data_IF_139470651189
#
_entry.id   IF_139470651189
#
_cell.length_a   1.000
_cell.length_b   1.000
_cell.length_c   1.000
_cell.angle_alpha   90.00
_cell.angle_beta   90.00
_cell.angle_gamma   90.00
#
_symmetry.space_group_name_H-M   'P 1'
#
loop_
_entity.id
_entity.type
_entity.pdbx_description
1 polymer ?
#
# COMPACT_ATOMS: atom_id res chain seq x y z
N UNK A 1 -52.01 14.63 -3.45
CA UNK A 1 -50.92 13.47 -3.79
C UNK A 1 -49.84 14.01 -3.48
N UNK A 2 -48.94 13.51 -2.37
CA UNK A 2 -47.82 13.29 -2.48
C UNK A 2 -46.62 13.34 -3.79
N UNK A 3 -46.33 14.13 -4.61
CA UNK A 3 -45.39 14.39 -5.19
C UNK A 3 -43.81 13.90 -5.17
N UNK A 4 -43.43 12.33 -5.37
CA UNK A 4 -42.56 11.17 -5.01
C UNK A 4 -41.06 12.22 -5.85
N UNK A 5 -40.50 12.35 -5.09
CA UNK A 5 -39.21 13.52 -5.95
C UNK A 5 -38.22 11.90 -6.49
N UNK A 6 -38.37 11.61 -7.58
CA UNK A 6 -37.55 10.82 -8.22
C UNK A 6 -36.47 11.23 -8.78
N UNK A 7 -35.93 12.35 -8.06
CA UNK A 7 -34.33 12.75 -8.34
C UNK A 7 -33.66 12.17 -7.21
N UNK A 8 -34.17 11.37 -6.32
CA UNK A 8 -33.13 10.72 -5.36
C UNK A 8 -33.36 9.62 -5.03
N UNK A 9 -33.89 8.70 -6.74
CA UNK A 9 -33.96 7.21 -6.69
C UNK A 9 -32.07 6.81 -6.98
N UNK A 10 -31.69 6.48 -6.21
CA UNK A 10 -30.14 5.98 -6.09
C UNK A 10 -30.27 4.46 -6.95
N UNK A 11 -30.32 4.55 -7.73
CA UNK A 11 -30.10 2.86 -8.72
C UNK A 11 -29.15 1.70 -7.56
N UNK A 12 -29.52 0.85 -8.67
CA UNK A 12 -28.60 -0.32 -7.49
C UNK A 12 -27.26 -0.21 -8.16
N UNK A 13 -27.61 0.17 -9.78
CA UNK A 13 -25.77 0.62 -10.09
C UNK A 13 -25.02 1.37 -9.34
N UNK A 14 -25.66 2.67 -9.03
CA UNK A 14 -24.76 3.82 -8.45
C UNK A 14 -24.36 3.19 -6.73
N UNK A 15 -25.16 1.97 -6.58
CA UNK A 15 -24.67 1.49 -5.07
C UNK A 15 -23.90 0.66 -5.50
N UNK A 16 -23.80 -0.07 -6.41
CA UNK A 16 -22.78 -1.33 -6.44
C UNK A 16 -21.30 -0.51 -6.89
N UNK A 17 -20.75 0.65 -7.26
CA UNK A 17 -20.48 1.73 -8.31
C UNK A 17 -19.62 2.62 -6.97
N UNK A 18 -20.55 2.88 -5.74
CA UNK A 18 -20.19 3.37 -4.60
C UNK A 18 -19.79 2.38 -4.25
N UNK A 19 -20.26 1.42 -3.96
CA UNK A 19 -19.65 -0.12 -3.18
C UNK A 19 -17.98 -0.39 -3.58
N UNK A 20 -18.05 -0.39 -4.79
CA UNK A 20 -16.79 -0.61 -5.23
C UNK A 20 -15.24 0.50 -4.95
N UNK A 21 -16.11 2.08 -5.06
CA UNK A 21 -15.14 2.50 -4.89
C UNK A 21 -14.43 2.80 -3.39
N UNK A 22 -15.61 2.50 -2.34
CA UNK A 22 -14.61 2.00 -0.96
C UNK A 22 -14.11 0.63 -1.01
N UNK A 23 -14.60 -0.20 -1.48
CA UNK A 23 -13.74 -1.18 -1.36
C UNK A 23 -12.10 -0.63 -1.60
N UNK A 24 -12.30 -0.26 -3.23
CA UNK A 24 -10.76 0.21 -3.54
C UNK A 24 -10.38 1.07 -2.47
N UNK A 25 -10.78 1.86 -2.46
CA UNK A 25 -10.57 3.32 -0.70
C UNK A 25 -9.67 2.28 0.13
N UNK A 26 -10.70 1.46 0.97
CA UNK A 26 -10.46 0.54 2.03
C UNK A 26 -8.88 0.42 1.51
N UNK A 27 -8.69 -0.91 0.74
CA UNK A 27 -7.58 -1.91 0.20
C UNK A 27 -6.63 -0.49 0.04
N UNK A 28 -6.54 0.49 -0.51
CA UNK A 28 -5.72 1.34 -0.69
C UNK A 28 -4.92 1.83 0.79
N UNK A 29 -5.87 1.96 1.86
CA UNK A 29 -5.73 2.01 3.45
C UNK A 29 -4.60 1.03 3.85
N UNK A 30 -5.46 0.20 3.90
CA UNK A 30 -4.81 -1.56 4.12
C UNK A 30 -3.42 -2.04 3.43
N UNK A 31 -3.09 -1.73 2.33
CA UNK A 31 -1.92 -1.32 1.82
C UNK A 31 -0.80 -0.48 2.02
N UNK A 32 -1.43 0.15 2.64
CA UNK A 32 -0.42 1.20 3.47
C UNK A 32 -0.09 1.16 4.66
N UNK A 33 -1.06 0.52 5.34
CA UNK A 33 -0.97 0.28 6.73
C UNK A 33 0.04 -0.97 6.61
N UNK A 34 -0.27 -2.03 6.07
CA UNK A 34 0.87 -2.91 5.78
C UNK A 34 1.94 -2.64 5.61
N UNK A 35 2.35 -1.62 4.77
CA UNK A 35 3.52 -1.17 4.11
C UNK A 35 4.53 -1.15 5.96
N UNK A 36 3.41 0.51 6.13
CA UNK A 36 4.08 0.71 7.37
C UNK A 36 4.47 0.01 8.87
N UNK A 37 3.79 -1.05 8.85
CA UNK A 37 3.91 -1.76 10.01
C UNK A 37 5.32 -2.93 9.45
N UNK A 38 6.28 -2.83 7.98
CA UNK A 38 7.15 -3.43 7.70
C UNK A 38 8.40 -2.14 8.45
N UNK A 39 8.26 -0.99 7.07
CA UNK A 39 9.42 0.05 7.05
C UNK A 39 8.44 1.33 6.99
N UNK A 40 8.28 1.96 8.45
CA UNK A 40 7.57 3.07 8.57
C UNK A 40 8.14 4.18 8.05
N UNK A 41 7.42 5.30 7.63
CA UNK A 41 7.87 6.72 6.62
C UNK A 41 9.27 7.27 7.00
N UNK A 42 9.52 7.22 8.49
CA UNK A 42 11.05 7.67 8.56
C UNK A 42 12.08 6.43 8.28
N UNK A 43 11.95 5.02 8.25
CA UNK A 43 12.96 4.32 8.12
C UNK A 43 13.06 4.20 6.23
N UNK A 44 12.01 4.82 5.75
CA UNK A 44 11.81 4.58 4.46
C UNK A 44 12.60 5.78 3.69
N UNK A 45 12.59 7.05 4.37
CA UNK A 45 13.54 8.70 4.20
C UNK A 45 14.36 8.00 4.22
N UNK A 46 15.14 7.51 5.49
CA UNK A 46 16.49 7.32 5.91
C UNK A 46 17.18 6.16 4.92
N UNK A 47 16.81 5.11 4.91
CA UNK A 47 16.42 4.08 4.04
C UNK A 47 17.00 4.75 2.47
N UNK A 48 16.53 5.21 1.85
CA UNK A 48 16.43 6.20 0.29
C UNK A 48 17.84 6.92 0.41
N UNK A 49 17.84 7.51 1.65
CA UNK A 49 19.12 8.51 1.91
C UNK A 49 20.34 7.57 1.95
N UNK A 50 20.75 6.64 2.61
CA UNK A 50 21.75 6.08 2.77
C UNK A 50 21.98 5.64 1.70
N UNK A 51 21.05 4.89 0.85
CA UNK A 51 21.28 3.75 -0.58
C UNK A 51 21.32 5.04 -1.70
N UNK A 52 21.11 6.11 -1.73
CA UNK A 52 21.35 7.43 -2.26
C UNK A 52 23.31 7.78 -1.99
N UNK A 53 23.39 7.51 -0.66
CA UNK A 53 24.64 8.28 -0.41
C UNK A 53 25.63 7.32 -0.56
N UNK A 54 25.27 5.72 -0.70
CA UNK A 54 25.96 4.91 -0.91
C UNK A 54 26.62 3.81 0.43
N UNK A 55 25.94 4.29 1.34
CA UNK A 55 26.03 4.06 2.76
C UNK A 55 26.01 2.40 3.18
N UNK A 56 25.08 1.80 2.14
CA UNK A 56 24.67 0.43 2.36
C UNK A 56 25.14 -0.70 1.83
N UNK A 57 26.13 -1.19 2.46
CA UNK A 57 26.33 -2.31 1.99
C UNK A 57 25.79 -3.65 0.65
N UNK A 58 26.77 -4.32 0.14
CA UNK A 58 26.16 -5.24 -1.08
C UNK A 58 24.81 -5.93 -0.35
N UNK A 59 24.84 -6.63 0.95
CA UNK A 59 23.83 -7.27 1.40
C UNK A 59 22.31 -6.16 1.62
N UNK A 60 22.85 -5.08 2.10
CA UNK A 60 21.82 -4.24 2.66
C UNK A 60 21.09 -3.52 1.44
N UNK A 61 21.80 -3.53 0.14
CA UNK A 61 21.21 -2.99 -1.15
C UNK A 61 20.75 -4.16 -1.49
N UNK A 62 21.15 -5.16 -1.70
CA UNK A 62 20.00 -6.02 -1.85
C UNK A 62 18.68 -6.14 -1.37
N UNK A 63 18.61 -6.33 -0.51
CA UNK A 63 17.70 -6.36 0.80
C UNK A 63 16.72 -5.18 0.10
N UNK A 64 17.32 -3.88 0.07
CA UNK A 64 16.47 -2.53 0.01
C UNK A 64 15.48 -2.51 -1.45
N UNK A 65 16.52 -3.23 -2.66
CA UNK A 65 15.90 -3.47 -3.65
C UNK A 65 14.74 -4.35 -3.67
N UNK A 66 15.00 -6.00 -2.73
CA UNK A 66 13.66 -6.36 -2.76
C UNK A 66 12.35 -6.46 -1.70
N UNK A 67 13.01 -5.07 -0.98
CA UNK A 67 11.65 -3.80 -0.23
C UNK A 67 10.98 -3.04 -1.24
N UNK A 68 11.86 -2.25 -2.40
CA UNK A 68 11.17 -1.74 -3.30
C UNK A 68 9.96 -3.09 -4.42
N UNK A 69 11.00 -3.65 -4.50
CA UNK A 69 10.30 -4.54 -5.49
C UNK A 69 8.75 -5.42 -4.36
N UNK A 70 8.90 -5.47 -3.65
CA UNK A 70 7.89 -5.54 -2.63
C UNK A 70 6.83 -4.76 -2.39
N UNK A 71 7.19 -3.64 -2.27
CA UNK A 71 6.25 -2.26 -2.37
C UNK A 71 5.55 -1.87 -3.31
N UNK A 72 6.36 -2.31 -4.38
CA UNK A 72 5.64 -2.24 -6.30
C UNK A 72 4.72 -3.83 -6.19
N UNK A 73 4.59 -4.56 -5.93
CA UNK A 73 3.74 -5.84 -5.85
C UNK A 73 2.74 -5.54 -4.73
N UNK A 74 2.47 -4.54 -3.67
CA UNK A 74 1.98 -4.14 -2.31
C UNK A 74 0.87 -3.61 -3.56
N UNK A 75 1.34 -2.78 -3.94
CA UNK A 75 0.34 -1.63 -4.82
C UNK A 75 -0.36 -2.30 -5.84
N UNK A 76 -0.01 -3.18 -6.63
CA UNK A 76 -0.70 -3.99 -7.47
C UNK A 76 -1.47 -4.82 -6.65
N UNK A 77 -1.44 -5.73 -5.40
CA UNK A 77 -1.96 -6.38 -4.56
C UNK A 77 -3.49 -5.71 -4.33
N UNK A 78 -3.21 -3.68 -4.18
CA UNK A 78 -4.60 -3.44 -4.30
C UNK A 78 -6.00 -3.29 -5.13
N UNK A 79 -5.73 -4.07 -6.07
CA UNK A 79 -6.69 -4.54 -7.01
C UNK A 79 -7.42 -5.77 -6.58
N UNK A 80 -6.94 -6.75 -6.26
CA UNK A 80 -7.86 -7.90 -5.47
C UNK A 80 -7.52 -8.39 -4.23
N UNK A 81 -6.58 -7.73 -3.81
CA UNK A 81 -5.87 -8.00 -2.27
C UNK A 81 -5.35 -9.18 -1.75
N UNK A 82 -4.87 -9.43 -3.22
CA UNK A 82 -3.82 -10.42 -2.86
C UNK A 82 -2.16 -10.35 -2.52
N UNK A 83 -2.33 -10.05 -1.39
CA UNK A 83 -1.07 -9.45 -0.43
C UNK A 83 0.47 -10.10 -0.64
N UNK A 84 1.39 -9.69 -1.50
CA UNK A 84 2.50 -10.52 -1.00
C UNK A 84 3.25 -10.91 0.27
N UNK A 85 4.06 -11.82 0.63
CA UNK A 85 4.51 -11.77 2.16
C UNK A 85 6.11 -10.75 1.78
N UNK A 86 6.38 -10.43 2.55
CA UNK A 86 7.66 -9.42 3.01
C UNK A 86 8.08 -10.18 2.88
N UNK A 87 9.70 -10.05 1.85
CA UNK A 87 11.08 -10.00 2.04
C UNK A 87 11.58 -10.65 3.11
N UNK A 88 12.17 -11.76 3.20
CA UNK A 88 13.28 -11.77 4.59
C UNK A 88 14.46 -10.63 4.61
N UNK A 89 14.32 -10.40 5.78
CA UNK A 89 15.50 -9.15 6.40
C UNK A 89 15.24 -7.92 5.87
N UNK A 90 13.91 -7.62 4.99
CA UNK A 90 13.19 -6.02 5.07
C UNK A 90 12.60 -5.25 6.10
N UNK A 91 12.21 -5.89 7.12
CA UNK A 91 12.14 -5.69 8.82
C UNK A 91 13.38 -5.11 9.28
N UNK A 92 14.20 -6.12 8.89
CA UNK A 92 15.29 -6.13 10.11
C UNK A 92 16.14 -4.59 9.38
N UNK A 93 16.28 -5.20 8.36
CA UNK A 93 16.84 -4.07 7.67
C UNK A 93 16.29 -1.95 7.67
N UNK A 94 14.68 -2.11 7.85
CA UNK A 94 14.21 -0.85 8.48
C UNK A 94 13.98 -0.82 10.02
N UNK A 95 14.23 -1.70 10.40
CA UNK A 95 14.95 -1.34 12.23
C UNK A 95 16.53 -1.11 12.25
N UNK A 96 16.96 -0.77 11.22
CA UNK A 96 18.42 0.19 11.27
C UNK A 96 18.26 1.56 11.12
N UNK A 97 17.32 2.16 10.27
CA UNK A 97 16.93 3.23 9.45
C UNK A 97 16.02 4.04 10.03
#
# INVERSE_FOLDING_TARGET
>A
MANIDFSRVVTTEDKAALQQQILLQDRKAECRMRIFAVCDEIAQINLAAAASAGLLDAAQMQTYRAGLTWIQAMRAACADGNWPDTPPDVKELAALF
#
